data_IF_219495900337
#
_entry.id   IF_219495900337
#
_cell.length_a   1.000
_cell.length_b   1.000
_cell.length_c   1.000
_cell.angle_alpha   90.00
_cell.angle_beta   90.00
_cell.angle_gamma   90.00
#
_symmetry.space_group_name_H-M   'P 1'
#
loop_
_entity.id
_entity.type
_entity.pdbx_description
1 polymer ?
#
# COMPACT_ATOMS: atom_id res chain seq x y z
N UNK A 1 46.32 2.23 29.99
CA UNK A 1 47.24 2.81 29.25
C UNK A 1 47.08 4.91 29.76
N UNK A 2 47.74 5.01 29.67
CA UNK A 2 48.46 7.13 29.93
C UNK A 2 48.31 7.85 28.61
N UNK A 3 47.63 8.93 28.31
CA UNK A 3 47.62 10.17 29.34
C UNK A 3 46.45 10.99 28.49
N UNK A 4 45.75 12.09 29.16
CA UNK A 4 45.82 12.97 29.38
C UNK A 4 45.61 14.12 28.46
N UNK A 5 44.80 14.84 28.34
CA UNK A 5 44.09 16.05 29.24
C UNK A 5 44.62 17.29 29.14
N UNK A 6 44.23 18.56 28.48
CA UNK A 6 43.69 19.70 28.88
C UNK A 6 44.87 20.42 29.61
N UNK A 7 45.58 21.88 28.67
CA UNK A 7 45.36 22.95 30.36
C UNK A 7 44.96 24.19 29.09
N UNK A 8 44.43 25.04 29.40
CA UNK A 8 43.92 26.44 29.25
C UNK A 8 45.13 27.46 30.11
N UNK A 9 45.46 28.38 29.94
CA UNK A 9 45.57 29.48 31.30
C UNK A 9 47.08 30.17 30.19
N UNK A 10 47.05 31.84 30.70
CA UNK A 10 45.94 32.84 31.11
C UNK A 10 47.23 33.89 30.72
N UNK A 11 46.57 35.10 30.57
CA UNK A 11 46.92 36.85 31.03
C UNK A 11 48.78 36.77 32.06
N UNK A 12 49.60 37.67 30.86
CA UNK A 12 50.35 38.95 31.90
C UNK A 12 51.34 39.98 31.01
N UNK A 13 50.66 40.94 30.87
CA UNK A 13 51.14 41.98 30.47
C UNK A 13 52.97 42.72 31.41
N UNK A 14 53.98 42.86 30.76
CA UNK A 14 54.91 44.24 31.26
C UNK A 14 56.34 43.17 30.78
N UNK A 15 57.30 44.02 30.34
CA UNK A 15 57.58 45.53 29.90
C UNK A 15 58.96 45.41 29.12
N UNK A 16 58.67 45.94 27.69
CA UNK A 16 59.99 46.45 27.13
C UNK A 16 61.03 45.86 26.62
N UNK A 17 61.11 45.47 25.21
CA UNK A 17 61.94 45.87 24.49
C UNK A 17 61.17 46.40 22.84
N UNK A 18 61.72 47.78 22.37
CA UNK A 18 61.20 48.05 21.12
C UNK A 18 61.92 47.59 19.90
N UNK A 19 61.34 46.47 19.59
CA UNK A 19 62.03 46.12 17.82
C UNK A 19 60.41 46.08 17.34
N UNK A 20 60.96 47.37 16.40
CA UNK A 20 59.88 47.51 14.87
C UNK A 20 59.65 46.16 14.36
N UNK A 21 58.22 45.85 14.10
CA UNK A 21 58.39 44.68 13.43
C UNK A 21 58.51 45.09 11.84
N UNK A 22 59.61 44.78 11.37
CA UNK A 22 59.94 45.05 9.62
C UNK A 22 59.25 44.12 9.07
N UNK A 23 57.94 45.13 8.16
CA UNK A 23 57.11 44.30 7.23
C UNK A 23 58.22 44.21 6.13
N UNK A 24 58.87 42.76 6.26
CA UNK A 24 59.02 42.29 4.93
C UNK A 24 58.27 42.51 4.13
N UNK A 25 58.05 43.33 3.45
CA UNK A 25 57.16 43.49 2.08
C UNK A 25 57.38 41.77 1.05
N UNK A 26 56.17 41.32 0.73
CA UNK A 26 56.40 40.12 0.27
C UNK A 26 57.30 40.91 -1.40
N UNK A 27 58.44 39.75 -1.40
CA UNK A 27 59.19 40.15 -2.45
C UNK A 27 58.30 40.28 -3.94
N UNK A 28 58.69 41.42 -4.36
CA UNK A 28 57.90 41.28 -5.53
C UNK A 28 58.59 40.34 -6.82
N UNK A 29 57.39 39.70 -7.54
CA UNK A 29 57.75 38.77 -8.29
C UNK A 29 58.42 39.39 -9.37
N UNK A 30 59.62 38.62 -9.25
CA UNK A 30 61.16 38.65 -10.34
C UNK A 30 60.42 38.68 -11.67
N UNK A 31 60.72 39.15 -12.68
CA UNK A 31 59.84 39.10 -13.97
C UNK A 31 60.19 37.93 -14.69
N UNK A 32 60.79 37.11 -14.16
CA UNK A 32 61.52 35.75 -14.47
C UNK A 32 60.07 34.87 -14.21
N UNK A 33 59.49 35.08 -12.60
CA UNK A 33 58.76 34.32 -11.99
C UNK A 33 56.82 34.93 -13.10
N UNK A 34 57.23 36.15 -13.20
CA UNK A 34 56.07 36.81 -14.42
C UNK A 34 55.62 35.62 -15.30
N UNK A 35 56.89 35.79 -15.80
CA UNK A 35 57.23 34.91 -17.32
C UNK A 35 56.74 33.05 -17.17
N UNK A 36 57.34 32.81 -16.80
CA UNK A 36 56.95 31.56 -16.42
C UNK A 36 55.10 31.40 -15.84
N UNK A 37 54.68 32.21 -15.30
CA UNK A 37 53.42 32.42 -15.00
C UNK A 37 52.28 32.51 -16.41
N UNK A 38 52.75 33.47 -16.81
CA UNK A 38 51.81 33.86 -18.37
C UNK A 38 52.49 32.58 -19.06
N UNK A 39 53.41 32.09 -19.45
CA UNK A 39 53.18 30.96 -19.88
C UNK A 39 52.63 29.73 -19.72
N UNK A 40 52.54 29.51 -18.03
CA UNK A 40 51.74 28.15 -18.11
C UNK A 40 49.79 29.11 -18.42
N UNK A 41 49.93 29.98 -17.62
CA UNK A 41 48.66 30.58 -18.02
C UNK A 41 48.16 30.57 -19.97
N UNK A 42 49.09 30.68 -20.72
CA UNK A 42 49.19 30.77 -22.10
C UNK A 42 49.41 28.94 -22.22
N UNK A 43 49.77 27.89 -21.67
CA UNK A 43 49.49 26.70 -21.71
C UNK A 43 48.09 26.42 -21.39
N UNK A 44 48.05 26.71 -20.71
CA UNK A 44 46.55 26.22 -19.87
C UNK A 44 45.32 27.04 -21.13
N UNK A 45 45.47 28.40 -21.40
CA UNK A 45 44.60 28.84 -22.67
C UNK A 45 44.55 27.99 -23.78
N UNK A 46 45.72 27.89 -23.87
CA UNK A 46 45.76 26.52 -25.30
C UNK A 46 45.24 25.31 -25.11
N UNK A 47 45.35 24.82 -24.29
CA UNK A 47 44.85 23.40 -23.72
C UNK A 47 43.38 23.57 -23.91
N UNK A 48 42.25 24.65 -22.83
CA UNK A 48 41.25 24.63 -22.87
C UNK A 48 40.28 25.35 -24.48
N UNK A 49 41.10 26.07 -25.16
CA UNK A 49 41.13 26.03 -26.67
C UNK A 49 40.72 24.79 -27.53
N UNK A 50 41.96 24.08 -27.15
CA UNK A 50 41.92 22.44 -28.04
C UNK A 50 41.11 21.83 -27.50
N UNK A 51 40.71 21.50 -26.40
CA UNK A 51 39.59 20.76 -25.51
C UNK A 51 38.15 21.42 -25.99
N UNK A 52 38.05 22.42 -25.77
CA UNK A 52 36.72 22.88 -26.70
C UNK A 52 36.35 22.78 -28.32
N UNK A 53 37.53 22.84 -28.98
CA UNK A 53 37.86 22.43 -29.95
C UNK A 53 37.58 21.13 -30.86
N UNK A 54 37.98 20.09 -30.14
CA UNK A 54 37.99 18.34 -30.01
C UNK A 54 36.70 18.22 -29.26
N UNK A 55 35.84 18.87 -28.46
CA UNK A 55 34.54 18.68 -28.28
C UNK A 55 33.59 19.29 -28.96
N UNK A 56 33.67 20.03 -29.80
CA UNK A 56 33.29 20.61 -30.98
C UNK A 56 32.97 19.97 -32.24
N UNK A 57 34.55 19.45 -32.81
CA UNK A 57 34.38 18.14 -33.33
C UNK A 57 33.57 17.04 -32.60
N UNK A 58 33.76 16.33 -31.31
CA UNK A 58 33.26 15.41 -31.30
C UNK A 58 31.53 15.60 -31.26
N UNK A 59 30.81 16.67 -30.91
CA UNK A 59 29.47 16.90 -30.98
C UNK A 59 29.33 16.97 -32.36
N UNK A 60 29.89 17.73 -33.45
CA UNK A 60 29.79 17.76 -34.86
C UNK A 60 29.38 16.15 -35.25
N UNK A 61 30.56 15.16 -35.06
CA UNK A 61 30.73 14.37 -35.55
C UNK A 61 29.62 13.26 -35.16
N UNK A 62 28.86 13.50 -34.07
CA UNK A 62 28.37 12.75 -33.35
C UNK A 62 26.96 13.64 -32.72
N UNK A 63 25.92 13.73 -33.76
CA UNK A 63 24.50 14.38 -33.68
C UNK A 63 23.89 14.56 -32.93
N UNK A 64 23.07 15.07 -32.51
CA UNK A 64 22.75 14.69 -31.18
C UNK A 64 21.58 13.12 -31.55
N UNK A 65 21.36 12.31 -30.90
CA UNK A 65 20.72 11.52 -30.89
C UNK A 65 18.66 11.87 -31.11
N UNK A 66 18.82 11.05 -32.46
CA UNK A 66 16.99 11.15 -32.48
C UNK A 66 16.18 11.47 -31.09
N UNK A 67 15.41 12.56 -30.99
CA UNK A 67 14.20 12.56 -29.91
C UNK A 67 13.63 11.13 -30.67
N UNK A 68 13.58 10.43 -29.39
CA UNK A 68 12.63 9.30 -29.24
C UNK A 68 11.59 10.09 -28.87
N UNK A 69 10.83 10.46 -30.17
CA UNK A 69 9.23 10.55 -29.66
C UNK A 69 8.17 9.51 -29.81
N UNK A 70 6.98 9.63 -28.90
CA UNK A 70 6.59 8.52 -28.29
C UNK A 70 5.63 8.04 -30.01
N UNK A 71 5.64 6.65 -30.52
CA UNK A 71 4.81 6.79 -31.37
C UNK A 71 3.48 6.86 -31.11
N UNK A 72 2.95 7.56 -31.98
CA UNK A 72 1.29 7.48 -31.77
C UNK A 72 1.04 5.91 -32.56
N UNK A 73 0.34 5.49 -31.36
CA UNK A 73 -0.30 4.21 -31.41
C UNK A 73 -1.68 5.08 -32.27
N UNK A 74 -1.94 3.96 -32.75
CA UNK A 74 -3.73 3.92 -33.56
C UNK A 74 -4.28 3.78 -32.04
N UNK A 75 -5.65 4.35 -31.95
CA UNK A 75 -6.67 3.57 -30.97
C UNK A 75 -6.50 2.34 -31.01
N UNK A 76 -5.92 1.35 -29.75
CA UNK A 76 -6.22 0.41 -30.14
C UNK A 76 -7.65 -0.25 -29.69
N UNK A 77 -7.65 -1.23 -29.99
CA UNK A 77 -9.26 -1.99 -30.17
C UNK A 77 -9.76 -1.64 -28.35
N UNK A 78 -10.76 -1.30 -28.44
CA UNK A 78 -10.73 -1.24 -26.43
C UNK A 78 -10.58 -2.61 -26.14
N UNK A 79 -9.56 -2.96 -25.02
CA UNK A 79 -9.82 -4.26 -24.53
C UNK A 79 -10.23 -4.29 -23.48
N UNK A 80 -11.29 -5.27 -22.72
CA UNK A 80 -12.41 -4.45 -21.84
C UNK A 80 -11.58 -5.20 -20.70
N UNK A 81 -11.77 -4.52 -19.34
CA UNK A 81 -10.91 -4.82 -18.35
C UNK A 81 -12.02 -5.27 -17.16
N UNK A 82 -11.18 -5.63 -16.11
CA UNK A 82 -12.23 -6.33 -14.69
C UNK A 82 -11.26 -5.63 -14.13
N UNK A 83 -12.12 -5.37 -13.20
CA UNK A 83 -12.03 -5.05 -11.37
C UNK A 83 -11.83 -5.79 -10.27
N UNK A 84 -11.33 -5.64 -9.33
CA UNK A 84 -11.52 -6.16 -7.94
C UNK A 84 -11.31 -5.09 -6.76
N UNK A 85 -12.61 -5.19 -6.23
CA UNK A 85 -12.40 -4.32 -5.27
C UNK A 85 -11.80 -5.21 -3.82
N UNK A 86 -10.66 -4.96 -3.29
CA UNK A 86 -10.66 -5.37 -1.89
C UNK A 86 -11.44 -5.12 -1.06
N UNK A 87 -12.27 -5.27 -0.21
CA UNK A 87 -13.21 -5.00 0.92
C UNK A 87 -13.03 -5.83 2.54
N UNK A 88 -12.28 -5.19 3.07
CA UNK A 88 -12.01 -5.95 4.33
C UNK A 88 -11.83 -5.22 6.00
N UNK A 89 -11.95 -5.69 7.03
CA UNK A 89 -11.31 -5.04 8.41
C UNK A 89 -12.21 -4.04 8.59
N UNK A 90 -13.72 -3.75 8.23
CA UNK A 90 -14.44 -2.95 9.02
C UNK A 90 -14.49 -2.70 10.45
N UNK A 91 -14.74 -3.99 10.60
CA UNK A 91 -14.98 -3.89 12.13
C UNK A 91 -16.42 -3.41 13.03
N UNK A 92 -17.44 -3.17 12.13
CA UNK A 92 -18.05 -2.80 12.53
C UNK A 92 -19.14 -3.28 14.29
N UNK A 93 -19.22 -2.53 14.86
CA UNK A 93 -19.66 -1.77 15.23
C UNK A 93 -18.66 -0.77 16.19
N UNK A 94 -17.25 -1.45 16.35
CA UNK A 94 -16.69 -0.63 17.05
C UNK A 94 -17.02 0.63 17.12
N UNK A 95 -16.34 1.64 18.57
CA UNK A 95 -15.98 2.88 18.83
C UNK A 95 -14.47 3.01 18.78
N UNK A 96 -13.87 4.05 18.51
CA UNK A 96 -12.37 4.48 18.36
C UNK A 96 -12.74 5.97 18.59
N UNK A 97 -12.73 6.63 20.30
CA UNK A 97 -12.58 7.34 21.05
C UNK A 97 -11.43 8.19 20.35
N UNK A 98 -11.50 9.59 20.32
CA UNK A 98 -10.67 10.11 19.69
C UNK A 98 -9.62 10.95 21.01
N UNK A 99 -10.42 11.25 22.16
CA UNK A 99 -10.06 11.26 23.22
C UNK A 99 -8.71 10.58 24.01
N UNK A 100 -9.21 9.14 23.12
CA UNK A 100 -8.40 7.68 24.19
C UNK A 100 -7.55 7.45 22.93
N UNK A 101 -7.51 7.64 21.77
CA UNK A 101 -6.66 7.49 20.12
C UNK A 101 -5.62 8.14 19.67
N UNK A 102 -5.46 9.30 20.45
CA UNK A 102 -4.63 10.49 19.93
C UNK A 102 -5.39 11.12 18.68
N UNK A 103 -6.72 11.31 18.90
CA UNK A 103 -7.65 11.90 18.03
C UNK A 103 -7.69 10.98 17.32
N UNK A 104 -7.46 9.86 16.72
CA UNK A 104 -7.95 8.94 16.08
C UNK A 104 -9.37 8.95 15.95
N UNK A 105 -10.45 8.86 14.92
CA UNK A 105 -12.02 8.54 15.38
C UNK A 105 -12.24 7.50 14.43
N UNK A 106 -13.18 6.42 15.00
CA UNK A 106 -13.80 5.77 14.25
C UNK A 106 -15.33 5.31 15.09
N UNK A 107 -16.08 5.48 13.83
CA UNK A 107 -17.81 4.80 14.52
C UNK A 107 -18.40 4.02 13.60
N UNK A 108 -19.29 4.19 13.56
CA UNK A 108 -21.02 3.68 12.70
C UNK A 108 -21.42 4.54 11.39
N UNK A 109 -20.95 6.06 12.17
CA UNK A 109 -21.09 7.15 10.86
C UNK A 109 -20.46 7.19 10.34
N UNK A 110 -18.96 7.08 10.77
CA UNK A 110 -17.45 6.81 9.61
C UNK A 110 -17.58 5.78 8.81
N UNK A 111 -17.96 4.54 9.68
CA UNK A 111 -17.84 3.67 8.78
C UNK A 111 -18.79 3.33 7.30
N UNK A 112 -20.19 4.12 7.54
CA UNK A 112 -20.87 4.36 6.60
C UNK A 112 -20.55 5.64 5.31
N UNK A 113 -19.77 6.68 6.04
CA UNK A 113 -19.32 7.86 5.20
C UNK A 113 -18.12 6.97 4.30
N UNK A 114 -17.53 6.14 4.77
CA UNK A 114 -16.54 5.37 4.47
C UNK A 114 -17.03 4.69 3.02
N UNK A 115 -17.74 3.79 3.76
CA UNK A 115 -18.26 2.70 2.51
C UNK A 115 -18.86 3.58 1.31
N UNK A 116 -19.35 4.79 1.29
CA UNK A 116 -20.26 5.52 0.65
C UNK A 116 -19.23 6.33 -0.51
N UNK A 117 -17.42 6.56 0.24
CA UNK A 117 -16.68 7.08 -0.42
C UNK A 117 -15.97 6.23 -1.29
N UNK A 118 -16.17 4.89 -1.29
CA UNK A 118 -15.79 3.62 -1.61
C UNK A 118 -16.66 3.49 -2.99
N UNK A 119 -17.90 3.31 -3.40
CA UNK A 119 -18.60 3.25 -3.82
C UNK A 119 -18.59 4.80 -5.16
N UNK A 120 -18.77 5.85 -4.88
CA UNK A 120 -18.24 6.84 -5.30
C UNK A 120 -16.92 7.00 -6.30
N UNK A 121 -15.90 6.55 -5.14
CA UNK A 121 -14.34 6.60 -5.92
C UNK A 121 -14.34 5.27 -6.43
N UNK A 122 -14.87 4.30 -6.92
CA UNK A 122 -15.06 2.98 -7.96
C UNK A 122 -15.52 3.33 -8.84
N UNK A 123 -16.78 3.99 -8.70
CA UNK A 123 -17.58 4.28 -10.11
C UNK A 123 -16.74 5.30 -11.08
N UNK A 124 -15.81 6.33 -9.80
CA UNK A 124 -14.94 7.29 -10.76
C UNK A 124 -14.26 6.43 -11.53
N UNK A 125 -13.35 5.49 -11.01
CA UNK A 125 -11.84 4.80 -11.61
C UNK A 125 -12.63 3.86 -13.10
N UNK A 126 -14.03 3.42 -12.99
CA UNK A 126 -14.48 3.18 -13.91
C UNK A 126 -14.78 3.96 -14.98
N UNK A 127 -15.20 5.05 -14.85
CA UNK A 127 -15.58 6.22 -15.45
C UNK A 127 -14.32 6.63 -16.24
N UNK A 128 -13.42 6.89 -15.76
CA UNK A 128 -11.89 7.31 -16.22
C UNK A 128 -11.15 6.54 -16.92
N UNK A 129 -11.68 5.32 -16.64
CA UNK A 129 -10.90 4.17 -17.66
C UNK A 129 -11.46 3.81 -18.62
N UNK A 130 -13.48 3.81 -18.78
CA UNK A 130 -14.01 3.46 -19.89
C UNK A 130 -14.36 4.13 -21.55
N UNK A 131 -13.53 5.41 -21.07
CA UNK A 131 -13.24 6.22 -22.58
C UNK A 131 -12.30 5.00 -23.47
N UNK A 132 -11.48 4.56 -22.83
CA UNK A 132 -10.32 4.00 -23.61
C UNK A 132 -10.17 2.05 -23.55
N UNK A 133 -10.64 2.08 -22.10
CA UNK A 133 -11.01 0.26 -21.75
C UNK A 133 -12.38 0.14 -20.72
N UNK A 134 -13.42 -0.53 -21.55
CA UNK A 134 -14.46 -0.65 -20.97
C UNK A 134 -14.34 -1.45 -20.28
N UNK A 135 -15.05 -1.30 -18.32
CA UNK A 135 -14.85 -1.73 -17.40
C UNK A 135 -16.39 -2.59 -17.63
N UNK A 136 -15.84 -4.15 -17.60
CA UNK A 136 -17.43 -5.17 -17.92
C UNK A 136 -17.69 -5.97 -16.79
N UNK A 137 -16.77 -5.74 -15.48
CA UNK A 137 -17.10 -7.12 -14.65
C UNK A 137 -16.68 -6.16 -13.24
N UNK A 138 -17.02 -5.83 -12.08
CA UNK A 138 -16.40 -5.68 -10.68
C UNK A 138 -16.71 -6.74 -9.94
N UNK A 139 -15.84 -7.24 -9.51
CA UNK A 139 -15.90 -8.14 -8.22
C UNK A 139 -15.40 -7.42 -7.01
N UNK A 140 -16.39 -7.62 -5.89
CA UNK A 140 -16.56 -7.09 -4.29
C UNK A 140 -15.62 -8.60 -4.18
N UNK A 141 -14.21 -8.42 -3.47
CA UNK A 141 -13.59 -9.54 -2.47
C UNK A 141 -13.79 -9.41 -1.32
N UNK A 142 -14.83 -9.50 -0.56
CA UNK A 142 -14.87 -9.13 1.02
C UNK A 142 -14.16 -9.68 1.78
N UNK A 143 -12.96 -9.87 1.75
CA UNK A 143 -12.19 -10.43 3.08
C UNK A 143 -12.24 -10.65 4.40
N UNK A 144 -13.24 -10.46 4.51
CA UNK A 144 -13.86 -10.68 6.12
C UNK A 144 -13.53 -9.45 7.12
N UNK A 145 -13.70 -9.79 9.04
CA UNK A 145 -13.74 -8.73 9.48
C UNK A 145 -14.73 -7.15 9.37
N UNK A 146 -15.37 -7.62 8.60
CA UNK A 146 -16.36 -6.26 8.71
C UNK A 146 -17.19 -6.07 10.02
N UNK A 147 -17.52 -7.34 10.71
CA UNK A 147 -17.84 -6.89 12.41
C UNK A 147 -16.71 -7.46 13.26
N UNK A 148 -16.83 -6.36 14.33
CA UNK A 148 -15.89 -6.32 15.34
C UNK A 148 -16.01 -7.09 16.44
N UNK A 149 -17.32 -8.07 16.17
CA UNK A 149 -17.11 -9.07 17.34
C UNK A 149 -17.12 -8.87 18.37
N UNK A 150 -17.38 -9.99 19.79
CA UNK A 150 -16.99 -9.80 21.03
C UNK A 150 -15.75 -10.74 21.52
N UNK A 151 -14.81 -10.29 20.78
CA UNK A 151 -13.26 -11.54 21.03
C UNK A 151 -12.62 -11.31 21.85
N UNK A 152 -12.56 -9.42 22.24
CA UNK A 152 -12.05 -9.10 23.53
C UNK A 152 -13.38 -8.48 24.28
N UNK A 153 -13.52 -8.74 25.70
CA UNK A 153 -14.00 -8.30 26.41
C UNK A 153 -14.37 -6.75 26.60
N UNK A 154 -13.21 -6.10 26.44
CA UNK A 154 -13.62 -4.12 25.74
C UNK A 154 -14.63 -4.72 24.63
N UNK A 155 -14.39 -5.17 23.93
CA UNK A 155 -15.33 -4.97 22.60
C UNK A 155 -16.34 -5.55 22.82
N UNK A 156 -17.04 -6.32 23.45
CA UNK A 156 -18.64 -6.72 24.35
C UNK A 156 -19.03 -5.24 25.21
N UNK A 157 -18.36 -4.81 25.95
CA UNK A 157 -18.51 -3.28 26.50
C UNK A 157 -18.75 -1.87 25.54
N UNK A 158 -17.77 -1.87 24.36
CA UNK A 158 -17.22 -0.35 23.72
C UNK A 158 -18.13 -0.49 22.52
N UNK A 159 -18.34 -1.63 22.15
CA UNK A 159 -19.28 -1.71 20.67
C UNK A 159 -20.65 -0.81 21.22
N UNK A 160 -20.98 -0.19 19.51
CA UNK A 160 -21.88 1.07 19.62
C UNK A 160 -23.36 -0.09 19.47
N UNK A 161 -23.09 -1.01 19.14
CA UNK A 161 -24.24 -2.08 19.35
C UNK A 161 -23.95 -3.59 19.05
N UNK A 162 -25.21 -4.59 20.21
CA UNK A 162 -24.64 -5.65 19.82
C UNK A 162 -24.73 -6.37 18.68
N UNK A 163 -23.87 -7.03 18.92
CA UNK A 163 -23.17 -7.99 17.47
C UNK A 163 -24.39 -8.47 16.16
N UNK A 164 -25.49 -9.18 16.86
CA UNK A 164 -26.83 -9.17 16.05
C UNK A 164 -27.15 -8.21 15.46
N UNK A 165 -27.61 -6.86 15.67
CA UNK A 165 -27.61 -5.50 15.28
C UNK A 165 -26.99 -5.18 14.18
N UNK A 166 -25.53 -5.37 14.78
CA UNK A 166 -24.54 -4.89 13.73
C UNK A 166 -24.51 -5.89 12.66
N UNK A 167 -24.59 -7.00 12.50
CA UNK A 167 -24.72 -7.82 11.46
C UNK A 167 -26.00 -7.19 10.82
N UNK A 168 -27.13 -7.13 11.25
CA UNK A 168 -28.33 -6.46 9.74
C UNK A 168 -27.94 -5.28 9.39
N UNK A 169 -27.34 -4.57 10.14
CA UNK A 169 -27.27 -2.74 10.07
C UNK A 169 -25.98 -3.28 8.82
N UNK A 170 -24.99 -3.67 8.99
CA UNK A 170 -24.05 -3.21 8.11
C UNK A 170 -24.05 -4.12 6.97
N UNK A 171 -25.48 -5.07 7.08
CA UNK A 171 -25.92 -6.23 5.71
C UNK A 171 -26.56 -5.40 4.24
N UNK A 172 -27.10 -4.43 5.05
CA UNK A 172 -28.02 -3.51 4.07
C UNK A 172 -26.58 -2.63 3.78
N UNK A 173 -25.98 -2.02 4.55
CA UNK A 173 -24.87 -0.92 4.30
C UNK A 173 -23.95 -2.04 2.85
N UNK A 174 -23.62 -3.03 3.03
CA UNK A 174 -22.84 -4.13 2.00
C UNK A 174 -23.81 -4.44 1.15
N UNK A 175 -25.09 -4.08 1.29
CA UNK A 175 -25.80 -4.40 -0.05
C UNK A 175 -25.82 -3.00 -0.95
N UNK A 176 -26.29 -1.94 -0.18
CA UNK A 176 -26.64 -0.58 -0.87
C UNK A 176 -25.37 -0.17 -1.41
N UNK A 177 -23.86 -0.46 -0.79
CA UNK A 177 -22.41 -0.38 -1.48
C UNK A 177 -22.85 -1.52 -3.11
N UNK A 178 -22.91 -2.53 -3.01
CA UNK A 178 -23.14 -3.63 -3.70
C UNK A 178 -24.32 -3.26 -5.18
N UNK A 179 -25.04 -2.71 -4.99
CA UNK A 179 -26.52 -2.54 -5.74
C UNK A 179 -26.38 -0.98 -6.35
N UNK A 180 -25.59 -0.04 -5.99
CA UNK A 180 -25.08 0.95 -6.08
C UNK A 180 -23.95 0.73 -7.21
N UNK A 181 -23.30 0.04 -7.68
CA UNK A 181 -22.40 -0.91 -8.10
C UNK A 181 -22.94 -1.66 -9.13
N UNK A 182 -23.74 -2.19 -8.63
CA UNK A 182 -24.50 -2.99 -10.00
C UNK A 182 -25.40 -2.51 -10.73
N UNK A 183 -25.98 -1.21 -10.52
CA UNK A 183 -26.33 0.18 -11.47
C UNK A 183 -25.42 0.29 -12.22
N UNK A 184 -23.45 0.78 -12.33
CA UNK A 184 -22.85 1.45 -12.87
C UNK A 184 -22.24 0.28 -13.29
N UNK A 185 -22.29 -0.91 -12.71
CA UNK A 185 -21.26 -2.40 -13.87
C UNK A 185 -21.94 -3.04 -14.65
N UNK A 186 -21.65 -3.79 -15.69
CA UNK A 186 -22.65 -4.58 -16.61
C UNK A 186 -22.67 -6.05 -15.54
N UNK A 187 -21.78 -6.28 -14.82
CA UNK A 187 -21.53 -7.59 -13.49
C UNK A 187 -21.10 -7.15 -12.56
N UNK A 188 -21.60 -7.30 -11.38
CA UNK A 188 -21.19 -7.41 -9.86
C UNK A 188 -21.04 -8.59 -9.19
N UNK A 189 -20.01 -9.55 -8.96
CA UNK A 189 -20.02 -10.73 -7.87
C UNK A 189 -19.52 -10.07 -7.05
N UNK A 190 -20.02 -10.40 -5.90
CA UNK A 190 -19.77 -10.09 -3.99
C UNK A 190 -19.35 -11.56 -3.13
N UNK A 191 -18.08 -11.47 -3.42
CA UNK A 191 -17.07 -12.98 -2.33
C UNK A 191 -17.12 -12.41 -1.21
N UNK A 192 -18.44 -13.09 -0.29
CA UNK A 192 -17.49 -13.24 1.66
C UNK A 192 -17.21 -13.97 2.09
N UNK A 193 -15.70 -13.57 2.92
CA UNK A 193 -14.58 -14.32 3.63
C UNK A 193 -15.25 -13.94 4.72
N UNK A 194 -15.04 -14.91 5.31
CA UNK A 194 -15.21 -14.69 6.80
C UNK A 194 -13.57 -14.53 7.24
N UNK A 195 -13.80 -13.92 8.61
CA UNK A 195 -12.63 -13.26 9.45
C UNK A 195 -12.46 -13.85 10.47
N UNK A 196 -11.91 -13.53 11.05
CA UNK A 196 -11.40 -14.08 12.90
C UNK A 196 -12.48 -13.22 14.01
N UNK A 197 -13.06 -11.73 13.90
CA UNK A 197 -13.66 -11.27 14.53
C UNK A 197 -14.77 -11.74 15.43
N UNK A 198 -15.60 -11.82 14.50
CA UNK A 198 -16.76 -11.81 14.96
C UNK A 198 -16.96 -13.94 14.85
N UNK A 199 -15.99 -14.40 15.44
CA UNK A 199 -16.24 -15.72 15.79
C UNK A 199 -17.33 -15.90 17.30
N UNK A 200 -18.24 -17.10 16.79
CA UNK A 200 -18.95 -18.04 17.69
C UNK A 200 -18.31 -18.17 19.58
N UNK A 201 -16.83 -18.61 19.00
CA UNK A 201 -16.02 -19.03 20.28
C UNK A 201 -15.03 -18.25 20.71
N UNK A 202 -14.89 -18.12 21.86
CA UNK A 202 -13.26 -17.23 22.49
C UNK A 202 -12.29 -17.77 21.86
N UNK A 203 -11.90 -18.96 21.56
CA UNK A 203 -10.71 -19.43 20.96
C UNK A 203 -10.57 -19.72 19.22
N UNK A 204 -9.46 -19.20 18.68
CA UNK A 204 -9.81 -19.55 17.35
C UNK A 204 -10.06 -21.16 17.06
N UNK A 205 -10.75 -21.88 15.89
CA UNK A 205 -10.45 -23.60 15.38
C UNK A 205 -10.02 -23.68 14.43
N UNK A 206 -9.53 -24.93 14.11
CA UNK A 206 -9.21 -25.29 12.76
C UNK A 206 -10.36 -25.83 11.80
N UNK A 207 -11.28 -26.48 12.27
CA UNK A 207 -12.23 -27.09 11.74
C UNK A 207 -13.68 -25.90 11.82
N UNK A 208 -14.13 -26.13 11.02
CA UNK A 208 -15.62 -25.19 11.10
C UNK A 208 -14.94 -23.47 11.52
N UNK A 209 -13.78 -23.42 10.53
CA UNK A 209 -13.64 -21.93 10.62
C UNK A 209 -14.75 -20.67 10.50
N UNK A 210 -15.72 -21.01 9.11
CA UNK A 210 -16.57 -21.00 8.24
C UNK A 210 -17.89 -20.65 9.15
N UNK A 211 -18.02 -21.26 10.55
CA UNK A 211 -18.91 -21.08 11.40
C UNK A 211 -18.47 -19.73 12.53
N UNK A 212 -19.42 -18.80 11.70
CA UNK A 212 -19.04 -17.40 12.66
C UNK A 212 -20.36 -16.36 11.81
N UNK A 213 -20.21 -15.23 12.52
CA UNK A 213 -21.66 -14.34 12.36
C UNK A 213 -21.36 -13.91 10.46
N UNK A 214 -19.88 -13.58 10.22
CA UNK A 214 -19.54 -13.24 8.41
C UNK A 214 -20.43 -14.35 8.03
N UNK A 215 -20.28 -15.56 8.08
CA UNK A 215 -21.06 -16.40 7.25
C UNK A 215 -22.80 -15.90 7.56
N UNK A 216 -23.11 -16.07 8.03
CA UNK A 216 -24.89 -15.71 8.31
C UNK A 216 -24.49 -14.01 7.98
N UNK A 217 -23.71 -13.02 7.86
CA UNK A 217 -24.00 -11.20 7.19
C UNK A 217 -23.68 -11.78 5.68
N UNK A 218 -23.09 -12.69 5.07
CA UNK A 218 -23.02 -13.56 3.69
C UNK A 218 -24.09 -13.82 3.41
N UNK A 219 -24.86 -14.60 3.67
CA UNK A 219 -25.82 -15.18 3.22
C UNK A 219 -27.35 -13.75 3.58
N UNK A 220 -27.44 -13.41 4.52
CA UNK A 220 -28.08 -11.90 4.66
C UNK A 220 -28.12 -11.02 3.53
N UNK A 221 -26.66 -10.98 3.22
CA UNK A 221 -26.74 -9.93 1.99
C UNK A 221 -26.89 -10.33 0.73
N UNK A 222 -26.92 -11.89 0.71
CA UNK A 222 -26.96 -12.74 -0.43
C UNK A 222 -28.74 -12.56 -0.91
N UNK A 223 -29.83 -12.95 0.66
CA UNK A 223 -31.00 -12.31 -0.04
C UNK A 223 -31.41 -11.13 -0.51
N UNK A 224 -30.77 -10.01 0.38
CA UNK A 224 -30.67 -9.05 -0.03
C UNK A 224 -30.77 -8.73 -1.61
N UNK A 225 -29.42 -8.77 -1.92
CA UNK A 225 -29.33 -8.81 -3.34
C UNK A 225 -30.32 -9.31 -4.78
N UNK A 226 -30.88 -10.36 -4.04
CA UNK A 226 -32.23 -11.33 -5.47
C UNK A 226 -31.19 -11.45 -6.28
N UNK A 227 -31.68 -11.14 -7.61
CA UNK A 227 -31.25 -10.96 -9.24
C UNK A 227 -29.74 -9.63 -9.14
N UNK A 228 -29.68 -9.02 -8.63
CA UNK A 228 -29.39 -7.86 -8.85
C UNK A 228 -27.51 -7.92 -8.75
N UNK A 229 -27.07 -8.28 -8.24
CA UNK A 229 -25.51 -9.05 -8.08
C UNK A 229 -25.72 -10.28 -7.72
N UNK A 230 -24.78 -11.22 -8.58
CA UNK A 230 -24.09 -12.35 -7.81
C UNK A 230 -23.42 -12.32 -6.86
N UNK A 231 -24.03 -13.37 -5.49
CA UNK A 231 -23.23 -13.57 -4.42
C UNK A 231 -22.49 -15.08 -4.12
N UNK A 232 -21.27 -14.94 -3.71
CA UNK A 232 -20.51 -15.96 -3.57
C UNK A 232 -20.50 -16.32 -1.49
N UNK A 233 -20.59 -17.28 -1.16
CA UNK A 233 -20.13 -17.35 0.47
C UNK A 233 -19.90 -18.65 0.49
N UNK A 234 -18.28 -18.76 0.47
CA UNK A 234 -17.41 -19.88 0.58
C UNK A 234 -17.46 -20.12 1.47
N UNK A 235 -16.96 -21.67 1.85
CA UNK A 235 -16.94 -21.85 3.43
C UNK A 235 -15.28 -22.45 3.43
N UNK A 236 -14.60 -22.34 2.48
CA UNK A 236 -13.04 -22.84 1.87
C UNK A 236 -12.45 -21.45 3.04
N UNK A 237 -11.10 -22.05 3.37
CA UNK A 237 -9.95 -21.37 4.05
C UNK A 237 -9.36 -20.13 3.05
N UNK A 238 -9.56 -20.77 1.44
CA UNK A 238 -8.77 -19.97 0.57
C UNK A 238 -9.60 -19.97 -0.50
N UNK A 239 -10.17 -19.19 -0.97
CA UNK A 239 -11.46 -19.65 -2.32
C UNK A 239 -10.17 -18.76 -3.40
N UNK A 240 -10.37 -19.04 -4.15
CA UNK A 240 -9.94 -19.34 -5.41
C UNK A 240 -10.78 -18.07 -6.62
N UNK A 241 -10.24 -17.35 -7.09
CA UNK A 241 -11.01 -16.47 -7.83
C UNK A 241 -10.25 -16.51 -9.48
N UNK A 242 -11.51 -16.21 -10.52
CA UNK A 242 -10.23 -16.10 -11.63
C UNK A 242 -11.09 -15.14 -12.25
N UNK A 243 -10.24 -13.81 -12.48
CA UNK A 243 -10.28 -12.66 -13.53
C UNK A 243 -9.41 -12.68 -14.53
N UNK A 244 -9.94 -12.76 -15.74
CA UNK A 244 -9.60 -13.13 -17.00
C UNK A 244 -8.47 -14.49 -17.08
N UNK A 245 -7.58 -14.29 -17.21
CA UNK A 245 -6.28 -15.69 -17.08
C UNK A 245 -5.60 -15.38 -15.77
N UNK A 246 -6.00 -14.82 -14.92
CA UNK A 246 -5.31 -14.58 -13.65
C UNK A 246 -5.86 -15.31 -12.54
N UNK A 247 -5.41 -16.32 -11.67
CA UNK A 247 -5.70 -16.65 -10.65
C UNK A 247 -5.92 -16.27 -9.64
N UNK A 248 -6.31 -15.71 -8.30
CA UNK A 248 -6.47 -14.83 -7.70
C UNK A 248 -7.30 -15.88 -6.30
N UNK A 249 -5.98 -15.92 -5.46
CA UNK A 249 -6.24 -16.82 -3.92
C UNK A 249 -6.64 -15.12 -3.12
N UNK A 250 -8.06 -15.98 -2.42
CA UNK A 250 -8.56 -14.89 -1.61
C UNK A 250 -8.48 -15.53 -0.74
N UNK A 251 -8.04 -14.98 0.88
CA UNK A 251 -8.30 -15.32 2.62
C UNK A 251 -8.18 -13.96 3.12
N UNK A 252 -8.71 -14.37 4.48
CA UNK A 252 -8.60 -13.02 5.32
C UNK A 252 -7.22 -12.92 6.02
N UNK A 253 -6.58 -13.74 6.49
CA UNK A 253 -5.19 -13.91 6.88
C UNK A 253 -4.94 -14.55 8.70
N UNK A 254 -5.55 -14.65 9.23
CA UNK A 254 -5.78 -14.72 10.69
C UNK A 254 -4.71 -16.52 10.87
N UNK A 255 -4.76 -16.98 9.73
CA UNK A 255 -3.62 -18.48 10.21
C UNK A 255 -2.00 -17.92 9.99
N UNK A 256 -1.64 -16.31 9.82
CA UNK A 256 -0.31 -16.08 9.73
C UNK A 256 0.35 -14.64 10.84
N UNK A 257 1.31 -14.93 11.21
CA UNK A 257 1.89 -14.02 11.48
C UNK A 257 2.19 -13.06 10.79
N UNK A 258 2.30 -11.88 10.21
CA UNK A 258 2.85 -10.77 9.62
C UNK A 258 4.35 -10.34 9.68
N UNK A 259 4.67 -11.13 11.47
CA UNK A 259 6.26 -10.55 11.57
C UNK A 259 7.15 -10.89 11.02
N UNK A 260 8.15 -9.76 11.09
CA UNK A 260 9.30 -9.51 9.89
C UNK A 260 10.02 -11.15 10.82
N UNK A 261 11.56 -11.34 10.53
CA UNK A 261 12.51 -12.31 10.74
C UNK A 261 13.99 -11.80 9.86
N UNK A 262 14.68 -11.27 11.23
CA UNK A 262 16.19 -10.54 10.47
C UNK A 262 16.30 -9.50 9.41
N UNK A 263 15.18 -8.48 10.32
CA UNK A 263 15.06 -7.20 9.76
C UNK A 263 13.75 -7.12 8.24
N UNK A 264 13.43 -8.69 7.67
CA UNK A 264 12.80 -8.33 6.46
C UNK A 264 11.17 -8.29 6.88
N UNK A 265 10.26 -7.46 6.55
CA UNK A 265 9.03 -6.93 6.79
C UNK A 265 8.12 -8.38 5.96
N UNK A 266 7.20 -8.75 6.74
CA UNK A 266 6.67 -9.60 6.30
C UNK A 266 7.07 -10.78 5.49
N UNK A 267 8.27 -11.20 6.48
CA UNK A 267 8.55 -13.13 6.11
C UNK A 267 7.67 -13.41 6.48
N UNK A 268 7.02 -13.69 7.44
CA UNK A 268 6.01 -14.77 7.78
C UNK A 268 4.86 -15.17 6.24
N UNK A 269 4.14 -14.06 6.25
CA UNK A 269 4.06 -14.05 5.01
C UNK A 269 4.10 -14.36 3.62
N UNK A 270 5.47 -14.21 3.21
CA UNK A 270 6.29 -14.57 2.01
C UNK A 270 6.12 -16.73 1.97
N UNK A 271 6.54 -17.09 3.36
CA UNK A 271 6.74 -18.13 3.67
C UNK A 271 5.31 -18.91 3.54
N UNK A 272 4.14 -18.17 3.45
CA UNK A 272 2.80 -18.78 3.74
C UNK A 272 2.40 -18.68 2.51
N UNK A 273 2.85 -17.89 1.74
CA UNK A 273 2.21 -17.79 0.26
C UNK A 273 3.01 -18.98 -1.18
N UNK A 274 4.75 -19.42 -0.36
CA UNK A 274 5.28 -20.45 -0.90
C UNK A 274 4.29 -21.82 -0.67
N UNK A 275 4.27 -22.04 1.14
CA UNK A 275 3.64 -22.96 1.51
C UNK A 275 2.07 -23.60 0.66
N UNK A 276 1.22 -22.56 0.21
CA UNK A 276 0.22 -22.33 -0.63
C UNK A 276 0.63 -22.83 -1.69
N UNK A 277 1.15 -22.29 -2.43
CA UNK A 277 1.61 -22.43 -3.98
C UNK A 277 2.08 -24.09 -3.89
N UNK A 278 2.74 -24.33 -2.88
CA UNK A 278 3.16 -26.25 -3.26
C UNK A 278 2.20 -26.74 -3.02
N UNK A 279 1.40 -26.09 -1.81
CA UNK A 279 -0.13 -27.14 -2.00
C UNK A 279 -0.90 -27.43 -2.92
N UNK A 280 -1.55 -26.51 -3.45
CA UNK A 280 -1.83 -26.11 -4.43
C UNK A 280 -1.61 -26.85 -5.60
N UNK A 281 -0.59 -26.45 -5.92
CA UNK A 281 0.76 -27.62 -6.94
C UNK A 281 0.51 -29.37 -6.74
N UNK A 282 0.32 -29.59 -5.49
CA UNK A 282 0.76 -31.07 -4.72
C UNK A 282 -0.82 -31.89 -4.55
N UNK A 283 -1.40 -30.87 -4.25
CA UNK A 283 -3.66 -31.23 -4.88
C UNK A 283 -3.65 -31.22 -6.47
N UNK A 284 -3.12 -30.68 -7.16
CA UNK A 284 -3.70 -30.89 -8.70
C UNK A 284 -4.44 -29.50 -9.14
N UNK A 285 -4.37 -28.58 -7.74
CA UNK A 285 -4.66 -27.13 -8.35
C UNK A 285 -3.96 -26.04 -9.07
N UNK A 286 -4.63 -25.53 -9.56
CA UNK A 286 -3.67 -24.14 -10.42
C UNK A 286 -3.47 -23.31 -9.71
N UNK A 287 -2.06 -22.54 -10.07
CA UNK A 287 -1.35 -21.95 -9.50
C UNK A 287 -1.79 -20.52 -9.30
N UNK A 288 -1.73 -19.76 -8.61
CA UNK A 288 -1.93 -18.91 -7.76
C UNK A 288 -1.01 -17.31 -8.52
N UNK A 289 -1.70 -16.43 -9.26
CA UNK A 289 -0.90 -15.47 -10.12
C UNK A 289 -0.77 -14.10 -8.80
N UNK A 290 -1.88 -14.21 -8.05
CA UNK A 290 -2.09 -13.13 -7.09
C UNK A 290 -2.62 -13.89 -5.57
N UNK A 291 -1.95 -13.30 -4.39
CA UNK A 291 -2.65 -13.91 -3.21
C UNK A 291 -3.35 -12.75 -2.52
N UNK A 292 -4.21 -12.27 -2.06
CA UNK A 292 -4.98 -11.17 -1.42
C UNK A 292 -5.28 -11.29 0.05
N UNK A 293 -4.80 -10.70 1.06
CA UNK A 293 -5.02 -10.83 2.14
C UNK A 293 -5.78 -9.25 2.88
N UNK A 294 -6.47 -9.44 4.13
CA UNK A 294 -6.87 -8.43 4.98
C UNK A 294 -6.12 -8.75 6.18
N UNK A 295 -7.00 -8.78 7.32
CA UNK A 295 -6.61 -9.22 8.87
C UNK A 295 -5.41 -8.05 8.98
N UNK A 296 -4.26 -7.83 8.41
CA UNK A 296 -2.98 -7.13 8.70
C UNK A 296 -2.78 -5.38 9.03
N UNK A 297 -4.21 -4.78 8.59
CA UNK A 297 -4.57 -3.47 8.52
C UNK A 297 -3.33 -2.51 7.52
N UNK A 298 -2.74 -3.20 6.69
CA UNK A 298 -1.46 -2.58 5.85
C UNK A 298 -1.75 -2.39 4.55
N UNK A 299 -2.16 -1.88 3.85
CA UNK A 299 -1.93 -1.90 2.52
C UNK A 299 -0.33 -1.87 1.61
N UNK A 300 -0.52 -3.46 0.87
CA UNK A 300 1.31 -3.78 0.46
C UNK A 300 0.72 -4.60 -0.30
N UNK A 301 1.51 -4.36 -1.68
CA UNK A 301 2.01 -5.39 -2.75
C UNK A 301 3.51 -5.88 -2.76
N UNK A 302 3.77 -6.87 -2.48
CA UNK A 302 4.98 -7.40 -2.69
C UNK A 302 4.93 -8.46 -3.46
N UNK A 303 6.01 -8.28 -4.81
CA UNK A 303 6.12 -9.51 -6.09
C UNK A 303 6.68 -10.06 -5.16
N UNK A 304 6.23 -11.35 -6.25
CA UNK A 304 7.03 -13.05 -5.83
C UNK A 304 7.21 -13.19 -6.92
N UNK A 305 7.72 -14.51 -6.95
CA UNK A 305 8.73 -15.37 -8.23
C UNK A 305 7.22 -15.82 -9.24
N UNK A 306 6.62 -16.07 -8.88
CA UNK A 306 5.77 -16.82 -9.44
C UNK A 306 4.07 -16.34 -8.95
N UNK A 307 4.25 -15.46 -7.79
CA UNK A 307 2.35 -15.26 -7.35
C UNK A 307 3.21 -13.71 -6.47
N UNK A 308 2.41 -12.80 -6.63
CA UNK A 308 1.87 -11.69 -5.96
C UNK A 308 1.42 -11.86 -4.65
N UNK A 309 1.93 -11.22 -3.75
CA UNK A 309 1.44 -11.04 -2.26
C UNK A 309 0.45 -9.29 -2.44
N UNK A 310 -0.68 -9.18 -2.19
CA UNK A 310 -1.44 -8.46 -2.00
C UNK A 310 -2.08 -7.99 -0.96
N UNK A 311 -1.98 -7.15 0.31
CA UNK A 311 -2.39 -7.05 1.57
C UNK A 311 -3.47 -5.61 1.57
N UNK A 312 -4.60 -6.14 1.79
CA UNK A 312 -5.77 -4.83 1.78
C UNK A 312 -5.30 -4.04 2.86
N UNK A 313 -5.44 -2.77 3.31
CA UNK A 313 -5.61 -1.81 4.15
C UNK A 313 -7.13 -2.07 4.72
N UNK A 314 -7.01 -1.64 6.12
CA UNK A 314 -8.57 -1.61 6.88
C UNK A 314 -9.43 -0.39 6.65
N UNK A 315 -10.75 -0.53 6.78
CA UNK A 315 -11.66 0.74 6.28
C UNK A 315 -11.82 1.42 8.22
N UNK A 316 -11.54 0.46 8.69
CA UNK A 316 -11.83 0.96 10.05
C UNK A 316 -10.37 1.82 10.24
N UNK A 317 -9.00 1.64 9.87
CA UNK A 317 -8.02 2.63 10.50
C UNK A 317 -7.34 2.24 11.63
N UNK A 318 -6.60 2.82 12.23
CA UNK A 318 -6.11 2.61 13.59
C UNK A 318 -6.65 2.79 14.86
N UNK A 319 -6.40 2.25 15.97
CA UNK A 319 -7.18 1.77 17.38
C UNK A 319 -6.00 1.83 18.60
N UNK A 320 -6.80 1.99 19.21
CA UNK A 320 -6.36 1.44 20.85
C UNK A 320 -5.44 0.29 21.13
N UNK A 321 -6.02 -0.52 20.47
CA UNK A 321 -4.74 -1.90 20.38
C UNK A 321 -3.68 -1.27 19.71
N UNK A 322 -3.52 -1.27 18.22
CA UNK A 322 -2.57 -0.50 17.47
C UNK A 322 -1.40 0.18 18.07
N UNK A 323 -1.71 1.50 18.55
CA UNK A 323 -1.30 2.12 19.22
C UNK A 323 -0.51 1.47 20.64
N UNK A 324 -1.06 1.28 21.34
CA UNK A 324 -0.54 0.58 22.54
C UNK A 324 0.98 -1.00 21.77
N UNK A 325 -0.02 -1.93 21.24
CA UNK A 325 0.76 -2.93 20.60
C UNK A 325 1.85 -2.75 19.82
N UNK A 326 1.39 -1.45 19.12
CA UNK A 326 2.63 -1.76 17.97
C UNK A 326 2.74 -0.28 17.46
N UNK A 327 2.55 0.69 18.23
CA UNK A 327 2.90 2.09 18.78
C UNK A 327 3.00 2.55 17.03
N UNK A 328 1.57 2.13 16.31
CA UNK A 328 1.74 2.60 14.86
C UNK A 328 0.09 2.53 14.88
N UNK A 329 -0.63 3.43 13.63
CA UNK A 329 -1.64 3.35 13.37
C UNK A 329 -1.88 4.14 11.99
N UNK A 330 -2.52 2.95 10.63
CA UNK A 330 -2.31 3.15 9.26
C UNK A 330 -3.59 3.77 9.21
N UNK A 331 -3.30 4.83 8.46
CA UNK A 331 -4.27 5.35 7.44
C UNK A 331 -5.55 4.55 7.08
N UNK A 332 -6.69 4.49 7.50
CA UNK A 332 -7.71 3.34 7.09
C UNK A 332 -8.10 3.59 5.22
N UNK A 333 -7.86 2.69 4.28
CA UNK A 333 -7.67 2.37 3.19
C UNK A 333 -8.47 1.44 2.48
N UNK A 334 -8.74 1.29 1.42
CA UNK A 334 -8.84 0.02 0.41
C UNK A 334 -8.74 -0.42 -0.77
N UNK A 335 -8.10 -1.15 -1.49
CA UNK A 335 -7.33 -1.80 -2.60
C UNK A 335 -8.02 -1.75 -3.76
N UNK A 336 -8.34 -1.19 -5.06
CA UNK A 336 -8.86 -1.27 -6.10
C UNK A 336 -8.02 -1.97 -6.98
N UNK A 337 -8.24 -3.07 -7.49
CA UNK A 337 -7.33 -4.11 -8.42
C UNK A 337 -8.13 -3.96 -10.25
N UNK A 338 -7.17 -3.33 -11.03
CA UNK A 338 -7.82 -3.81 -12.18
C UNK A 338 -7.03 -4.74 -13.58
N UNK A 339 -7.38 -5.27 -13.94
CA UNK A 339 -6.89 -6.06 -14.42
C UNK A 339 -6.94 -5.92 -16.08
N UNK A 340 -6.38 -6.75 -17.34
CA UNK A 340 -5.75 -6.69 -18.78
C UNK A 340 -5.90 -7.80 -19.03
N UNK A 341 -6.54 -8.25 -19.81
CA UNK A 341 -6.76 -9.85 -20.41
C UNK A 341 -5.71 -9.88 -20.70
N UNK A 342 -4.69 -9.36 -21.49
CA UNK A 342 -3.39 -10.21 -21.56
C UNK A 342 -2.30 -9.67 -21.06
N UNK A 343 -2.15 -8.21 -19.90
CA UNK A 343 -1.29 -7.89 -18.85
C UNK A 343 -1.68 -8.69 -17.57
N UNK A 344 -2.33 -9.24 -17.52
CA UNK A 344 -2.92 -9.10 -15.59
C UNK A 344 -3.00 -7.89 -14.81
N UNK A 345 -2.83 -7.99 -13.71
CA UNK A 345 -3.06 -6.36 -13.18
C UNK A 345 -1.91 -5.51 -13.73
N UNK A 346 -2.25 -4.74 -14.44
CA UNK A 346 -2.10 -3.18 -14.70
C UNK A 346 -2.26 -2.18 -13.79
N UNK A 347 -2.80 -1.73 -12.74
CA UNK A 347 -3.04 -1.25 -11.77
C UNK A 347 -3.52 -1.43 -10.29
N UNK A 348 -3.16 -1.41 -9.62
CA UNK A 348 -3.34 -1.01 -7.74
C UNK A 348 -3.61 0.36 -7.85
N UNK A 349 -4.88 0.83 -7.45
CA UNK A 349 -5.07 1.89 -6.92
C UNK A 349 -5.69 2.10 -5.22
N UNK A 350 -5.07 2.94 -4.71
CA UNK A 350 -5.38 2.75 -3.36
C UNK A 350 -6.91 3.90 -3.02
N UNK A 351 -7.77 3.21 -2.36
CA UNK A 351 -8.98 4.04 -1.68
C UNK A 351 -8.60 4.68 -0.64
N UNK A 352 -7.82 6.12 -0.38
CA UNK A 352 -8.06 6.71 1.02
C UNK A 352 -9.16 6.96 1.87
N UNK A 353 -9.17 6.95 2.90
CA UNK A 353 -10.53 6.99 3.85
C UNK A 353 -9.90 7.97 5.29
N UNK A 354 -8.95 8.35 5.04
CA UNK A 354 -8.51 9.04 6.34
C UNK A 354 -8.51 10.20 6.60
N UNK A 355 -9.46 11.17 5.44
CA UNK A 355 -10.23 12.23 5.24
C UNK A 355 -11.55 12.28 5.93
N UNK A 356 -11.88 10.59 6.29
CA UNK A 356 -13.36 10.73 6.47
C UNK A 356 -13.11 10.21 8.19
N UNK A 357 -13.31 11.19 9.34
CA UNK A 357 -13.43 11.51 10.48
C UNK A 357 -14.34 11.48 10.83
#
# INVERSE_FOLDING_TARGET
MRWRSAQCYDCYTKRGSTVEPRTAAAPEPDAKHIRIQLRKEQERHRFEDRAVEDLRAFIKAHPPRPILRPKVKKAPKAQSHEMVLLFSDAHYPEVVEPSEALGLSYGPDICQRRIEHIRDTVIRYKDLRSTSYPVRKLTIADLGDQLSGNIHEELEITNASPVSEALVNFAYMAHDLASSLAEEFPEVEYIKLCGNHPRLTKKPRNKGKWNNFEYILGHFIKALAGDSYKVIVPKALLYTHTVFNSQLGLLHGDGSKAGGFAGIPFYGLKRRQDGIQALLSSLGNPRLNYLCLGHFHVDAHLQGADCDLIINGSLKGGDEYSLVNYHDAKEPRQALLTFHPEHRLTDKSVISLGHIT
#
